data_IF_291537972164
#
_entry.id   IF_291537972164
#
_cell.length_a   1.000
_cell.length_b   1.000
_cell.length_c   1.000
_cell.angle_alpha   90.00
_cell.angle_beta   90.00
_cell.angle_gamma   90.00
#
_symmetry.space_group_name_H-M   'P 1'
#
loop_
_entity.id
_entity.type
_entity.pdbx_description
1 polymer ?
#
# COMPACT_ATOMS: atom_id res chain seq x y z
N UNK A 1 -17.21 -1.72 -30.05
CA UNK A 1 -15.55 -2.02 -29.25
C UNK A 1 -15.92 -3.63 -28.84
N UNK A 2 -15.22 -4.10 -29.05
CA UNK A 2 -14.68 -6.01 -28.46
C UNK A 2 -13.22 -6.03 -27.90
N UNK A 3 -13.33 -5.44 -26.09
CA UNK A 3 -12.05 -6.04 -25.31
C UNK A 3 -12.70 -7.40 -24.87
N UNK A 4 -11.47 -8.05 -25.39
CA UNK A 4 -11.23 -9.46 -25.08
C UNK A 4 -10.38 -9.86 -23.25
N UNK A 5 -10.66 -10.51 -22.78
CA UNK A 5 -9.97 -10.91 -21.53
C UNK A 5 -8.17 -11.32 -21.70
N UNK A 6 -8.25 -12.38 -23.26
CA UNK A 6 -6.86 -12.73 -23.68
C UNK A 6 -5.96 -11.30 -23.78
N UNK A 7 -6.44 -10.48 -24.81
CA UNK A 7 -5.83 -9.37 -25.11
C UNK A 7 -5.29 -8.31 -23.83
N UNK A 8 -6.19 -8.65 -22.50
CA UNK A 8 -6.43 -7.53 -21.62
C UNK A 8 -5.15 -8.44 -20.93
N UNK A 9 -4.98 -9.72 -20.25
CA UNK A 9 -4.29 -10.71 -20.42
C UNK A 9 -2.67 -10.18 -21.14
N UNK A 10 -2.70 -10.65 -21.73
CA UNK A 10 -1.38 -10.11 -22.60
C UNK A 10 -1.02 -8.88 -22.81
N UNK A 11 -1.81 -7.99 -22.45
CA UNK A 11 -1.50 -6.62 -22.38
C UNK A 11 -0.75 -6.11 -20.65
N UNK A 12 -1.35 -6.77 -19.87
CA UNK A 12 -0.70 -6.99 -18.22
C UNK A 12 0.47 -7.69 -18.30
N UNK A 13 0.44 -8.93 -18.86
CA UNK A 13 2.12 -9.38 -19.27
C UNK A 13 3.00 -8.47 -20.11
N UNK A 14 2.89 -7.64 -20.78
CA UNK A 14 3.43 -6.86 -21.44
C UNK A 14 3.98 -5.64 -20.88
N UNK A 15 3.14 -5.08 -20.19
CA UNK A 15 3.43 -4.38 -18.62
C UNK A 15 4.67 -4.81 -17.67
N UNK A 16 4.28 -5.93 -17.36
CA UNK A 16 5.37 -6.51 -16.56
C UNK A 16 6.83 -7.32 -16.79
N UNK A 17 6.60 -7.65 -18.23
CA UNK A 17 8.11 -8.25 -18.55
C UNK A 17 8.76 -6.95 -19.31
N UNK A 18 8.22 -6.19 -19.59
CA UNK A 18 8.76 -5.42 -20.38
C UNK A 18 9.13 -5.24 -22.17
N UNK A 19 8.65 -6.64 -22.13
CA UNK A 19 8.37 -6.76 -23.77
C UNK A 19 7.56 -7.48 -24.30
N UNK A 20 7.37 -7.63 -25.36
CA UNK A 20 6.06 -8.52 -26.30
C UNK A 20 6.73 -9.87 -25.73
N UNK A 21 7.87 -9.56 -26.46
CA UNK A 21 8.32 -11.71 -26.66
C UNK A 21 8.11 -12.07 -25.66
N UNK A 22 8.55 -11.94 -24.36
CA UNK A 22 8.78 -12.32 -22.64
C UNK A 22 7.48 -12.42 -22.49
N UNK A 23 6.50 -11.44 -22.87
CA UNK A 23 4.82 -11.60 -22.58
C UNK A 23 4.20 -12.44 -23.38
N UNK A 24 4.57 -12.89 -24.31
CA UNK A 24 4.36 -13.98 -25.93
C UNK A 24 4.94 -15.51 -25.25
N UNK A 25 6.08 -15.87 -24.82
CA UNK A 25 6.32 -16.95 -24.08
C UNK A 25 5.84 -16.94 -22.50
N UNK A 26 5.53 -16.26 -21.96
CA UNK A 26 4.70 -16.39 -20.52
C UNK A 26 3.23 -16.84 -20.72
N UNK A 27 2.44 -16.15 -21.87
CA UNK A 27 1.10 -16.57 -22.38
C UNK A 27 1.24 -17.66 -23.36
N UNK A 28 2.11 -18.21 -23.77
CA UNK A 28 2.49 -19.64 -24.53
C UNK A 28 1.34 -19.31 -26.16
N UNK A 29 1.75 -18.21 -26.66
CA UNK A 29 1.60 -17.86 -27.79
C UNK A 29 2.84 -17.05 -28.86
N UNK A 30 2.63 -17.58 -30.17
CA UNK A 30 4.14 -16.83 -31.33
C UNK A 30 3.97 -15.55 -30.80
N UNK A 31 4.91 -14.92 -30.99
CA UNK A 31 5.34 -12.97 -31.03
C UNK A 31 4.52 -12.41 -31.50
N UNK A 32 4.77 -13.12 -32.63
CA UNK A 32 3.50 -12.55 -34.43
C UNK A 32 2.22 -12.00 -34.04
N UNK A 33 1.28 -13.14 -33.30
CA UNK A 33 0.46 -13.13 -32.69
C UNK A 33 -0.32 -12.19 -31.42
N UNK A 34 1.12 -12.35 -30.35
CA UNK A 34 1.18 -11.65 -28.88
C UNK A 34 0.95 -10.06 -30.03
N UNK A 35 1.84 -9.70 -30.89
CA UNK A 35 2.12 -7.95 -31.78
C UNK A 35 0.91 -7.88 -31.95
N UNK A 36 0.15 -8.37 -32.50
CA UNK A 36 -0.98 -8.39 -33.63
C UNK A 36 -2.55 -8.44 -32.51
N UNK A 37 -2.13 -8.85 -31.88
CA UNK A 37 -3.12 -8.82 -30.42
C UNK A 37 -3.08 -7.19 -29.82
N UNK A 38 -1.93 -6.50 -29.32
CA UNK A 38 -1.57 -5.39 -28.89
C UNK A 38 -1.90 -4.60 -29.79
N UNK A 39 -1.88 -4.66 -31.13
CA UNK A 39 -2.10 -3.82 -32.06
C UNK A 39 -3.89 -3.59 -32.03
N UNK A 40 -4.42 -4.62 -32.31
CA UNK A 40 -5.87 -4.82 -32.49
C UNK A 40 -6.34 -3.90 -31.11
N UNK A 41 -5.93 -4.18 -29.89
CA UNK A 41 -6.14 -3.43 -29.01
C UNK A 41 -6.17 -2.11 -28.67
N UNK A 42 -4.77 -1.65 -29.24
CA UNK A 42 -4.77 0.08 -29.23
C UNK A 42 -5.32 0.22 -30.29
N UNK A 43 -5.72 -0.13 -31.66
CA UNK A 43 -7.14 0.12 -32.49
C UNK A 43 -8.60 -0.01 -32.03
N UNK A 44 -8.41 -0.75 -31.30
CA UNK A 44 -9.96 -1.03 -30.20
C UNK A 44 -9.87 0.33 -29.40
N UNK A 45 -8.77 0.56 -28.42
CA UNK A 45 -8.95 1.77 -27.54
C UNK A 45 -8.93 2.97 -28.26
N UNK A 46 -8.58 2.96 -29.53
CA UNK A 46 -7.89 4.70 -29.75
C UNK A 46 -6.84 5.02 -29.39
N UNK A 47 -5.79 4.18 -29.09
CA UNK A 47 -4.60 4.74 -28.20
C UNK A 47 -3.19 4.08 -28.22
N UNK A 48 -2.45 4.81 -28.49
CA UNK A 48 -1.47 3.57 -28.46
C UNK A 48 -0.68 3.78 -27.00
N UNK A 49 -0.56 2.32 -26.87
CA UNK A 49 -0.29 2.01 -25.32
C UNK A 49 1.48 1.50 -25.37
N UNK A 50 2.07 1.16 -25.99
CA UNK A 50 3.62 0.69 -26.07
C UNK A 50 4.13 1.91 -27.15
N UNK A 51 5.27 2.85 -27.17
CA UNK A 51 5.67 3.55 -28.05
C UNK A 51 7.19 2.20 -28.82
N UNK A 52 7.85 2.33 -29.27
CA UNK A 52 8.67 1.25 -29.76
C UNK A 52 9.54 2.50 -29.91
N UNK A 53 10.75 1.64 -29.41
CA UNK A 53 12.31 2.83 -28.89
C UNK A 53 13.38 1.65 -28.90
N UNK A 54 14.49 1.87 -29.80
CA UNK A 54 15.52 1.06 -29.87
C UNK A 54 16.20 0.04 -28.44
N UNK A 55 15.47 0.19 -27.35
CA UNK A 55 15.46 -0.48 -26.14
C UNK A 55 14.51 -1.34 -25.78
N UNK A 56 13.37 -1.63 -26.76
CA UNK A 56 12.58 -2.37 -26.71
C UNK A 56 10.80 -1.25 -26.66
N UNK A 57 10.25 -1.70 -25.89
CA UNK A 57 8.49 -1.48 -25.61
C UNK A 57 8.22 -0.40 -24.39
N UNK A 58 8.49 0.34 -24.68
CA UNK A 58 8.05 1.72 -23.77
C UNK A 58 6.37 1.99 -23.19
N UNK A 59 5.76 1.82 -22.25
CA UNK A 59 4.72 2.01 -21.63
C UNK A 59 4.29 3.49 -21.98
N UNK A 60 3.14 3.91 -22.76
CA UNK A 60 2.55 5.14 -22.41
C UNK A 60 1.70 5.72 -21.42
N UNK A 61 1.56 6.77 -21.03
CA UNK A 61 0.83 7.40 -20.20
C UNK A 61 -0.94 6.85 -20.39
N UNK A 62 -0.85 6.01 -21.63
CA UNK A 62 -2.60 5.38 -21.22
C UNK A 62 -1.99 3.85 -21.04
N UNK A 63 -1.31 3.62 -21.66
CA UNK A 63 -0.97 1.83 -20.71
C UNK A 63 -0.81 2.31 -19.81
N UNK A 64 -0.61 2.97 -18.48
CA UNK A 64 -0.25 3.29 -16.86
C UNK A 64 -1.52 3.31 -16.74
N UNK A 65 -2.26 4.14 -17.41
CA UNK A 65 -4.11 4.17 -16.94
C UNK A 65 -4.62 3.32 -17.61
N UNK A 66 -4.43 2.24 -18.88
CA UNK A 66 -5.41 1.25 -18.44
C UNK A 66 -4.52 -0.16 -17.89
N UNK A 67 -3.61 -0.10 -17.48
CA UNK A 67 -2.92 -1.38 -16.35
C UNK A 67 -3.63 -1.21 -15.05
N UNK A 68 -4.74 -0.64 -14.49
CA UNK A 68 -5.40 -0.56 -13.20
C UNK A 68 -6.56 -1.28 -13.60
N UNK A 69 -7.13 -0.46 -14.73
CA UNK A 69 -8.75 -1.27 -15.40
C UNK A 69 -8.58 -2.59 -15.70
N UNK A 70 -7.81 -3.00 -16.59
CA UNK A 70 -7.36 -3.84 -17.28
C UNK A 70 -7.36 -5.31 -16.18
N UNK A 71 -6.30 -5.05 -14.99
CA UNK A 71 -6.13 -5.80 -14.01
C UNK A 71 -7.67 -6.23 -12.98
N UNK A 72 -8.62 -5.31 -13.02
CA UNK A 72 -9.71 -5.15 -12.42
C UNK A 72 -10.66 -5.90 -13.33
N UNK A 73 -10.58 -6.00 -14.64
CA UNK A 73 -11.93 -6.42 -15.20
C UNK A 73 -10.83 -8.18 -14.98
N UNK A 74 -9.70 -8.62 -14.95
CA UNK A 74 -9.39 -10.15 -15.09
C UNK A 74 -9.50 -9.92 -14.21
N UNK A 75 -9.58 -9.88 -12.49
CA UNK A 75 -9.46 -9.84 -11.31
C UNK A 75 -11.39 -10.19 -11.30
N UNK A 76 -12.30 -9.97 -11.19
CA UNK A 76 -13.86 -9.76 -11.81
C UNK A 76 -13.94 -11.29 -12.42
N UNK A 77 -12.95 -11.47 -13.32
CA UNK A 77 -13.22 -13.06 -14.11
C UNK A 77 -13.03 -13.70 -13.58
N UNK A 78 -12.07 -13.78 -12.03
CA UNK A 78 -11.45 -14.73 -11.21
C UNK A 78 -12.26 -14.91 -10.33
N UNK A 79 -13.07 -13.66 -10.00
CA UNK A 79 -13.86 -12.99 -8.66
C UNK A 79 -15.18 -14.21 -8.84
N UNK A 80 -15.42 -14.24 -10.23
CA UNK A 80 -16.60 -14.86 -10.64
C UNK A 80 -16.53 -16.55 -10.17
N UNK A 81 -15.15 -17.02 -10.99
CA UNK A 81 -14.77 -18.42 -11.56
C UNK A 81 -15.07 -18.67 -9.66
N UNK A 82 -14.35 -17.87 -8.26
CA UNK A 82 -14.08 -18.59 -7.20
C UNK A 82 -15.37 -18.32 -6.76
N UNK A 83 -16.01 -17.42 -6.46
CA UNK A 83 -17.72 -17.20 -6.23
C UNK A 83 -18.42 -18.48 -6.57
N UNK A 84 -18.65 -18.75 -7.68
CA UNK A 84 -19.27 -20.42 -8.67
C UNK A 84 -18.29 -21.45 -7.95
N UNK A 85 -17.15 -21.60 -7.42
CA UNK A 85 -16.65 -23.09 -6.98
C UNK A 85 -17.27 -22.85 -5.63
N UNK A 86 -17.38 -21.90 -5.24
CA UNK A 86 -17.39 -21.93 -3.16
C UNK A 86 -18.98 -22.10 -3.07
N UNK A 87 -19.88 -22.18 -3.95
CA UNK A 87 -21.19 -23.06 -4.08
C UNK A 87 -21.02 -24.66 -3.51
N UNK A 88 -19.71 -25.32 -3.75
CA UNK A 88 -19.39 -26.70 -3.74
C UNK A 88 -18.58 -27.24 -2.45
N UNK A 89 -17.54 -27.00 -2.67
CA UNK A 89 -16.67 -26.92 -1.52
C UNK A 89 -16.03 -26.74 -0.28
N UNK A 90 -16.76 -25.33 0.23
CA UNK A 90 -16.77 -24.56 1.33
C UNK A 90 -15.95 -23.56 0.89
N UNK A 91 -15.23 -22.91 1.91
CA UNK A 91 -14.26 -21.31 1.36
C UNK A 91 -13.01 -21.51 1.38
N UNK A 92 -12.71 -21.39 0.30
CA UNK A 92 -11.46 -21.55 -0.44
C UNK A 92 -10.76 -20.18 -1.30
N UNK A 93 -9.88 -20.26 -1.70
CA UNK A 93 -9.75 -19.18 -2.41
C UNK A 93 -8.48 -17.69 -2.02
N UNK A 94 -8.47 -17.00 -2.81
CA UNK A 94 -7.41 -16.00 -2.54
C UNK A 94 -7.90 -14.85 -2.23
N UNK A 95 -7.53 -13.86 -1.24
CA UNK A 95 -7.80 -12.43 -0.69
C UNK A 95 -6.64 -11.63 -0.62
N UNK A 96 -6.65 -10.50 -1.98
CA UNK A 96 -5.71 -9.63 -2.79
C UNK A 96 -5.66 -8.47 -1.75
N UNK A 97 -4.77 -8.20 -0.99
CA UNK A 97 -4.83 -6.90 0.32
C UNK A 97 -3.41 -5.96 -0.03
N UNK A 98 -4.21 -4.74 -0.38
CA UNK A 98 -2.92 -3.83 -0.37
C UNK A 98 -2.86 -3.01 1.30
N UNK A 99 -2.01 -2.64 1.86
CA UNK A 99 -1.68 -2.32 2.82
C UNK A 99 -0.92 -0.71 3.03
N UNK A 100 -0.78 -0.03 3.65
CA UNK A 100 0.66 0.94 3.76
C UNK A 100 1.57 0.47 4.94
N UNK A 101 2.80 0.70 5.09
CA UNK A 101 3.93 0.50 5.74
C UNK A 101 3.47 0.56 7.40
N UNK A 102 2.87 1.27 7.90
CA UNK A 102 1.70 1.52 9.33
C UNK A 102 1.44 0.04 9.78
N UNK A 103 0.31 -0.18 8.77
CA UNK A 103 -0.53 -1.27 9.08
C UNK A 103 0.67 -2.78 9.01
N UNK A 104 1.76 -3.04 7.85
CA UNK A 104 2.34 -4.08 7.78
C UNK A 104 3.39 -4.07 8.75
N UNK A 105 3.82 -3.56 9.50
CA UNK A 105 5.19 -2.82 10.28
C UNK A 105 4.18 -3.16 11.83
N UNK A 106 3.04 -3.37 12.31
CA UNK A 106 2.73 -2.79 13.11
C UNK A 106 1.68 -4.07 13.40
N UNK A 107 0.68 -4.42 12.47
CA UNK A 107 -0.69 -5.37 13.03
C UNK A 107 -0.44 -6.52 12.30
N UNK A 108 -0.47 -6.16 11.04
CA UNK A 108 -1.17 -7.57 10.08
C UNK A 108 -0.28 -8.44 10.16
N UNK A 109 1.11 -8.79 10.59
CA UNK A 109 1.74 -9.84 10.62
C UNK A 109 1.30 -10.93 11.38
N UNK A 110 0.71 -10.55 12.70
CA UNK A 110 0.12 -11.44 14.13
C UNK A 110 -1.76 -11.79 13.56
N UNK A 111 -1.99 -10.89 12.83
CA UNK A 111 -3.42 -10.78 12.36
C UNK A 111 -3.44 -11.97 11.55
N UNK A 112 -2.62 -11.86 10.28
CA UNK A 112 -3.14 -12.62 9.05
C UNK A 112 -2.14 -14.14 9.79
N UNK A 113 -1.33 -14.08 10.34
CA UNK A 113 -1.02 -15.61 10.82
C UNK A 113 -2.28 -15.59 11.54
N UNK A 114 -2.97 -15.46 12.24
CA UNK A 114 -3.20 -15.99 13.07
C UNK A 114 -5.19 -16.71 12.40
N UNK A 115 -5.25 -15.75 11.20
CA UNK A 115 -6.13 -15.88 10.19
C UNK A 115 -5.99 -16.96 9.50
N UNK A 116 -4.82 -17.15 8.68
CA UNK A 116 -4.08 -18.36 7.88
C UNK A 116 -4.19 -19.87 9.38
N UNK A 117 -3.98 -19.62 10.05
CA UNK A 117 -4.14 -21.15 10.70
C UNK A 117 -5.74 -21.34 11.27
N UNK A 118 -6.42 -20.36 11.14
CA UNK A 118 -8.04 -20.84 11.23
C UNK A 118 -8.81 -20.86 10.14
N UNK A 119 -8.16 -20.27 8.96
CA UNK A 119 -8.49 -20.65 7.34
C UNK A 119 -7.72 -21.17 6.37
N UNK A 120 -6.43 -22.46 6.72
CA UNK A 120 -5.49 -22.84 5.97
C UNK A 120 -5.66 -23.09 4.70
N UNK A 121 -6.95 -22.79 4.12
CA UNK A 121 -7.32 -23.42 2.54
C UNK A 121 -8.01 -21.76 1.87
N UNK A 122 -7.33 -20.73 2.61
CA UNK A 122 -7.53 -19.40 2.36
C UNK A 122 -5.74 -19.35 2.09
N UNK A 123 -5.75 -17.97 1.09
CA UNK A 123 -4.33 -17.52 0.77
C UNK A 123 -4.37 -15.68 1.08
N UNK A 124 -3.72 -15.59 1.45
CA UNK A 124 -3.76 -13.81 1.36
C UNK A 124 -2.39 -13.26 0.53
N UNK A 125 -2.28 -12.92 -0.29
CA UNK A 125 -1.34 -11.89 -1.56
C UNK A 125 -1.47 -10.62 -0.45
N UNK A 126 -0.59 -9.96 0.18
CA UNK A 126 -0.13 -8.83 0.74
C UNK A 126 0.53 -7.83 -0.06
N UNK A 127 0.41 -6.72 -0.57
CA UNK A 127 1.20 -5.90 -1.16
C UNK A 127 1.69 -4.79 -0.31
N UNK A 128 2.65 -4.25 -0.39
CA UNK A 128 2.68 -3.06 0.41
C UNK A 128 2.25 -1.58 -0.62
N UNK A 129 1.58 -0.31 -0.39
CA UNK A 129 1.03 0.41 -1.04
C UNK A 129 1.67 1.78 -0.73
N UNK A 130 1.72 2.91 -0.73
CA UNK A 130 0.86 4.45 -0.11
C UNK A 130 -0.13 4.36 -0.11
N UNK A 131 -1.00 4.82 0.87
CA UNK A 131 -2.47 5.07 1.22
C UNK A 131 -3.16 5.38 -0.06
N UNK A 132 -2.59 6.19 -1.27
CA UNK A 132 -3.65 6.69 -2.29
C UNK A 132 -3.45 5.83 -3.28
N UNK A 133 -2.70 4.79 -3.06
CA UNK A 133 -2.89 4.10 -4.13
C UNK A 133 -3.39 2.43 -3.30
N UNK A 134 -3.36 2.03 -2.42
CA UNK A 134 -3.95 1.56 -2.08
C UNK A 134 -5.75 1.78 -2.11
N UNK A 135 -6.16 2.85 -1.90
CA UNK A 135 -7.68 2.98 -1.94
C UNK A 135 -8.02 3.32 -3.29
N UNK A 136 -7.12 3.15 -4.37
CA UNK A 136 -7.45 3.04 -6.01
C UNK A 136 -7.56 1.53 -6.56
N UNK A 137 -6.40 0.66 -5.62
CA UNK A 137 -6.43 -0.34 -6.29
C UNK A 137 -7.70 -1.39 -5.62
N UNK A 138 -7.87 -0.99 -4.61
CA UNK A 138 -9.55 -1.13 -4.44
C UNK A 138 -10.39 -1.04 -5.52
N UNK A 139 -10.54 0.35 -5.21
CA UNK A 139 -11.60 1.07 -6.07
C UNK A 139 -11.75 0.20 -7.57
N UNK A 140 -10.14 -0.08 -8.14
CA UNK A 140 -10.40 -0.40 -9.41
C UNK A 140 -10.54 -2.18 -9.51
N UNK A 141 -10.57 -3.06 -8.36
CA UNK A 141 -10.59 -4.19 -8.04
C UNK A 141 -9.26 -4.95 -8.58
N UNK A 142 -8.11 -4.31 -8.07
CA UNK A 142 -7.04 -4.85 -8.35
C UNK A 142 -6.43 -5.63 -6.77
N UNK A 143 -7.20 -4.99 -5.44
CA UNK A 143 -7.13 -5.36 -4.12
C UNK A 143 -8.57 -5.47 -3.58
N UNK A 144 -8.74 -6.53 -2.70
CA UNK A 144 -10.05 -6.57 -2.29
C UNK A 144 -10.06 -6.31 -0.79
N UNK A 145 -8.69 -5.95 -0.23
CA UNK A 145 -8.84 -5.20 1.23
C UNK A 145 -7.98 -3.96 0.92
N UNK A 146 -8.24 -2.68 1.38
CA UNK A 146 -7.60 -2.23 1.69
C UNK A 146 -7.32 -1.66 2.88
N UNK A 147 -5.76 -1.27 3.88
CA UNK A 147 -5.57 -1.28 4.57
C UNK A 147 -4.71 0.38 4.97
N UNK A 148 -5.06 1.40 5.03
CA UNK A 148 -4.79 3.06 5.12
C UNK A 148 -4.56 4.19 6.16
N UNK A 149 -4.33 4.80 5.56
CA UNK A 149 -4.71 5.90 6.73
C UNK A 149 -5.70 6.84 6.47
N UNK A 150 -7.09 6.37 7.71
CA UNK A 150 -7.91 7.44 7.45
C UNK A 150 -7.78 8.85 6.69
N UNK A 151 -8.94 9.21 6.22
CA UNK A 151 -8.08 10.33 5.03
C UNK A 151 -9.64 10.76 4.45
N UNK A 152 -9.94 11.60 3.27
CA UNK A 152 -10.37 11.88 2.25
C UNK A 152 -9.53 11.46 0.67
N UNK A 153 -10.11 10.13 0.29
CA UNK A 153 -9.58 9.74 -0.98
C UNK A 153 -10.25 9.97 -1.98
N UNK A 154 -11.62 10.67 -2.26
CA UNK A 154 -12.26 11.33 -3.47
C UNK A 154 -12.39 10.41 -4.18
N UNK A 155 -13.05 9.08 -3.73
CA UNK A 155 -13.46 7.92 -4.16
C UNK A 155 -14.96 6.99 -3.41
N UNK A 156 -16.07 8.18 -4.53
CA UNK A 156 -17.41 7.69 -3.81
C UNK A 156 -17.38 5.54 -3.82
N UNK A 157 -16.65 5.16 -4.68
CA UNK A 157 -16.73 3.88 -4.63
C UNK A 157 -16.31 2.79 -3.17
N UNK A 158 -15.64 3.43 -2.69
CA UNK A 158 -14.94 3.29 -1.26
C UNK A 158 -15.72 2.87 -0.51
N UNK A 159 -15.73 2.05 1.02
CA UNK A 159 -16.20 1.81 2.23
C UNK A 159 -15.18 1.86 3.33
N UNK A 160 -14.71 2.80 4.25
CA UNK A 160 -14.16 3.23 4.95
C UNK A 160 -14.50 2.24 6.46
N UNK A 161 -13.84 1.35 6.75
CA UNK A 161 -14.62 0.80 7.94
C UNK A 161 -13.33 1.12 9.24
N UNK A 162 -13.33 1.15 10.70
CA UNK A 162 -12.53 1.37 11.65
C UNK A 162 -11.80 0.40 11.71
N UNK A 163 -10.70 0.31 11.88
CA UNK A 163 -9.15 -0.60 12.15
C UNK A 163 -8.34 -0.86 13.33
N UNK A 164 -7.48 0.43 13.09
CA UNK A 164 -6.56 0.03 14.52
C UNK A 164 -6.28 1.83 14.64
N UNK A 165 -6.05 2.49 15.70
CA UNK A 165 -5.03 3.77 15.73
C UNK A 165 -3.62 3.69 16.36
N UNK A 166 -2.70 4.21 15.91
CA UNK A 166 -1.86 4.21 16.23
C UNK A 166 -1.11 5.97 16.80
N UNK A 167 0.31 5.96 17.20
CA UNK A 167 0.77 7.42 17.39
C UNK A 167 1.93 7.55 17.00
N UNK A 168 2.18 8.65 16.36
CA UNK A 168 3.61 9.00 15.63
C UNK A 168 4.79 9.37 16.65
N UNK A 169 5.90 9.15 16.74
CA UNK A 169 6.80 9.47 17.45
C UNK A 169 8.42 9.99 16.62
N UNK A 170 8.70 11.11 17.42
CA UNK A 170 9.96 11.36 16.70
C UNK A 170 11.56 10.32 17.55
N UNK A 171 11.99 9.88 16.64
CA UNK A 171 13.06 8.78 16.81
C UNK A 171 14.20 9.70 16.66
N UNK A 172 15.29 9.23 17.64
CA UNK A 172 16.77 10.35 17.69
C UNK A 172 17.66 9.03 18.37
N UNK A 173 19.11 9.41 18.10
CA UNK A 173 20.02 8.83 19.13
C UNK A 173 19.84 9.18 20.75
N UNK A 174 20.13 8.40 21.52
CA UNK A 174 20.08 8.64 23.07
C UNK A 174 20.72 10.01 23.66
N UNK A 175 21.90 10.42 22.44
CA UNK A 175 22.58 11.65 23.12
C UNK A 175 22.28 13.14 22.79
N UNK A 176 20.85 12.56 21.99
CA UNK A 176 20.38 13.70 20.94
C UNK A 176 19.58 15.17 22.16
N UNK A 177 19.89 16.11 21.32
CA UNK A 177 19.24 17.40 22.61
C UNK A 177 17.38 16.81 22.37
N UNK A 178 16.77 15.99 21.16
CA UNK A 178 15.47 16.29 21.26
C UNK A 178 15.38 14.78 22.24
N UNK A 179 16.10 14.37 22.96
CA UNK A 179 15.85 13.03 23.28
C UNK A 179 15.10 13.11 24.92
N UNK A 180 14.51 13.68 25.11
CA UNK A 180 13.80 14.23 26.39
C UNK A 180 11.93 14.43 25.92
N UNK A 181 11.52 13.85 27.02
CA UNK A 181 9.43 14.34 27.25
C UNK A 181 9.24 13.78 26.10
N UNK A 182 8.25 15.20 25.68
CA UNK A 182 7.47 15.53 24.72
C UNK A 182 7.93 16.59 23.91
N UNK A 183 8.11 16.55 22.29
CA UNK A 183 8.34 17.46 21.67
C UNK A 183 7.22 17.83 20.42
N UNK A 184 7.18 19.31 20.64
CA UNK A 184 6.72 19.86 19.13
C UNK A 184 7.41 20.05 17.84
N UNK A 185 6.37 19.51 16.73
CA UNK A 185 7.14 19.51 15.66
C UNK A 185 8.11 21.11 15.25
N UNK A 186 7.39 21.75 15.95
CA UNK A 186 8.45 23.52 15.37
C UNK A 186 9.74 23.61 16.50
N UNK A 187 10.10 22.81 17.39
CA UNK A 187 11.21 22.39 18.08
C UNK A 187 11.83 21.65 17.73
N UNK A 188 11.65 20.43 16.59
CA UNK A 188 12.57 19.44 16.35
C UNK A 188 12.74 20.46 14.20
N UNK A 189 12.59 21.24 14.19
CA UNK A 189 12.65 22.35 13.08
C UNK A 189 14.01 23.01 12.97
N UNK A 190 14.61 22.51 14.25
CA UNK A 190 15.97 23.10 14.22
C UNK A 190 17.08 22.14 13.83
N UNK A 191 16.57 21.26 13.82
CA UNK A 191 17.34 19.87 13.18
C UNK A 191 17.08 19.49 11.73
N UNK A 192 17.93 18.67 11.15
CA UNK A 192 17.98 17.78 10.07
C UNK A 192 17.02 16.87 10.21
N UNK A 193 16.00 16.72 9.10
CA UNK A 193 15.30 16.22 9.01
C UNK A 193 15.66 14.18 8.19
N UNK A 194 15.38 13.04 8.45
CA UNK A 194 15.51 12.06 7.65
C UNK A 194 13.65 11.26 7.57
N UNK A 195 13.45 11.57 6.35
CA UNK A 195 11.85 11.63 5.87
C UNK A 195 12.03 10.15 5.43
N UNK A 196 10.33 9.67 4.96
CA UNK A 196 10.02 8.90 4.52
C UNK A 196 10.13 8.88 2.86
N UNK A 197 9.67 8.51 1.60
CA UNK A 197 9.62 8.93 0.13
C UNK A 197 8.26 9.68 0.55
N UNK A 198 8.47 10.14 -1.31
CA UNK A 198 7.48 11.45 -1.59
C UNK A 198 6.19 9.64 -1.59
N UNK A 199 4.84 11.36 -1.04
CA UNK A 199 3.70 10.20 -1.35
C UNK A 199 3.17 9.38 0.34
N UNK A 200 4.26 9.25 1.29
CA UNK A 200 4.30 8.59 2.50
C UNK A 200 3.03 9.46 3.04
N UNK A 201 2.19 9.00 3.67
CA UNK A 201 0.87 10.13 4.83
C UNK A 201 1.49 10.34 5.69
N UNK A 202 3.35 9.83 6.78
CA UNK A 202 3.75 10.25 7.51
C UNK A 202 4.62 11.66 6.95
N UNK A 203 5.09 11.83 5.77
CA UNK A 203 6.12 12.56 4.89
C UNK A 203 5.10 13.80 4.94
N UNK A 204 3.80 13.63 4.38
CA UNK A 204 3.28 14.79 3.26
C UNK A 204 2.62 15.32 5.10
N UNK A 205 2.08 14.60 5.72
CA UNK A 205 1.45 15.64 7.01
C UNK A 205 2.54 15.93 7.69
N UNK A 206 3.91 15.94 7.89
CA UNK A 206 4.84 16.50 8.53
C UNK A 206 5.37 18.17 7.73
N UNK A 207 5.05 17.79 6.22
CA UNK A 207 5.12 18.71 5.15
C UNK A 207 4.11 19.76 4.94
N UNK A 208 3.20 19.33 5.56
CA UNK A 208 1.71 20.39 5.79
C UNK A 208 1.62 21.24 6.59
N UNK A 209 2.24 20.25 8.70
CA UNK A 209 2.25 21.13 9.34
C UNK A 209 3.18 21.98 9.24
N UNK A 210 4.31 21.75 8.37
CA UNK A 210 5.76 22.72 8.46
C UNK A 210 4.90 24.23 7.56
N UNK A 211 4.29 24.01 6.63
CA UNK A 211 4.26 25.11 5.61
C UNK A 211 3.11 25.79 6.34
N UNK A 212 1.92 24.44 7.25
CA UNK A 212 0.50 25.57 8.03
C UNK A 212 1.35 26.48 9.20
N UNK A 213 2.68 25.97 10.31
CA UNK A 213 3.53 26.69 10.64
C UNK A 213 4.28 28.09 9.81
N UNK A 214 4.28 27.99 8.53
CA UNK A 214 5.57 29.18 8.00
C UNK A 214 6.96 28.79 7.88
N UNK A 215 7.10 27.61 8.18
CA UNK A 215 8.48 26.89 8.39
C UNK A 215 9.17 26.27 7.42
N UNK A 216 10.51 25.91 7.16
CA UNK A 216 10.82 25.04 6.38
C UNK A 216 11.50 24.09 7.06
N UNK A 217 11.33 22.55 6.25
CA UNK A 217 11.30 21.43 6.70
C UNK A 217 13.41 20.86 6.38
N UNK A 218 14.05 21.17 6.69
CA UNK A 218 15.51 20.92 6.48
C UNK A 218 15.41 19.49 6.09
N UNK A 219 15.13 18.83 5.28
CA UNK A 219 14.81 17.60 4.88
C UNK A 219 16.46 17.09 4.18
N UNK A 220 17.23 16.06 4.48
CA UNK A 220 18.32 15.92 4.67
C UNK A 220 18.46 14.52 3.53
N UNK A 221 17.42 13.67 3.93
CA UNK A 221 17.10 12.65 3.06
C UNK A 221 15.97 12.16 2.82
N UNK A 222 15.94 11.09 2.02
CA UNK A 222 14.09 10.37 2.29
C UNK A 222 14.56 8.99 1.72
N UNK A 223 14.02 7.59 2.80
CA UNK A 223 13.93 6.41 2.67
C UNK A 223 12.78 5.90 2.59
N UNK A 224 12.87 4.84 1.96
CA UNK A 224 11.63 3.92 1.59
C UNK A 224 10.87 3.00 2.76
N UNK A 225 11.56 2.57 3.86
CA UNK A 225 11.26 1.95 4.87
C UNK A 225 11.93 2.16 6.57
N UNK A 226 11.05 1.96 7.43
CA UNK A 226 11.52 2.75 9.04
C UNK A 226 13.36 2.01 9.59
N UNK A 227 13.18 0.92 8.81
CA UNK A 227 14.57 0.19 8.96
C UNK A 227 15.76 1.14 8.57
N UNK A 228 15.86 1.54 7.08
CA UNK A 228 16.72 2.43 6.57
C UNK A 228 16.56 4.24 7.37
N UNK A 229 15.08 4.43 7.93
CA UNK A 229 14.97 5.52 8.54
C UNK A 229 15.48 5.69 10.08
N UNK A 230 15.77 4.54 11.25
CA UNK A 230 16.19 4.18 11.86
C UNK A 230 18.09 4.31 12.12
N UNK A 231 18.48 3.24 10.98
CA UNK A 231 20.02 3.15 10.62
C UNK A 231 20.60 4.82 10.41
N UNK A 232 19.50 5.48 9.22
CA UNK A 232 20.06 7.42 9.73
C UNK A 232 20.08 7.97 10.54
N UNK A 233 18.99 7.50 11.32
CA UNK A 233 19.13 8.43 12.67
C UNK A 233 19.93 8.16 13.27
N UNK A 234 20.05 6.61 13.27
CA UNK A 234 21.04 6.06 14.72
C UNK A 234 22.89 7.14 14.07
N UNK A 235 23.18 7.03 12.78
CA UNK A 235 24.47 7.10 12.76
C UNK A 235 24.29 8.85 12.59
N UNK A 236 23.18 9.49 12.93
CA UNK A 236 23.28 11.02 13.49
C UNK A 236 22.99 11.98 12.42
N UNK A 237 22.04 11.43 11.05
CA UNK A 237 21.78 12.11 10.14
C UNK A 237 20.61 13.18 10.00
N UNK A 238 19.84 12.87 11.28
CA UNK A 238 18.91 13.86 12.03
C UNK A 238 18.01 13.27 12.74
N UNK A 239 16.99 13.92 12.75
CA UNK A 239 15.20 13.25 13.52
C UNK A 239 14.62 12.94 12.50
N UNK A 240 13.98 11.54 12.86
CA UNK A 240 12.74 10.49 12.16
C UNK A 240 11.66 10.48 12.80
N UNK A 241 10.36 10.50 11.73
CA UNK A 241 9.17 10.29 12.44
C UNK A 241 8.78 8.98 12.00
N UNK A 242 8.29 8.39 12.77
CA UNK A 242 7.36 6.44 12.84
C UNK A 242 6.27 6.64 13.85
N UNK A 243 5.89 5.48 13.27
CA UNK A 243 4.74 4.76 14.90
C UNK A 243 5.36 4.14 15.41
N UNK A 244 4.89 4.66 16.96
CA UNK A 244 5.43 3.67 17.96
C UNK A 244 5.73 2.34 17.99
N UNK A 245 4.76 2.16 17.31
CA UNK A 245 4.97 0.86 17.55
C UNK A 245 5.87 -0.52 16.56
N UNK A 246 5.71 0.35 15.09
CA UNK A 246 7.27 0.10 14.46
C UNK A 246 8.69 0.82 15.07
N UNK A 247 8.64 1.57 15.58
CA UNK A 247 9.92 1.47 16.04
C UNK A 247 10.54 1.03 17.25
N UNK A 248 9.33 0.73 17.97
CA UNK A 248 9.85 -0.39 19.71
C UNK A 248 10.97 -1.26 18.74
N UNK A 249 10.83 -2.07 17.69
CA UNK A 249 11.65 -2.98 17.14
C UNK A 249 13.36 -2.07 16.70
N UNK A 250 13.74 -0.81 16.29
CA UNK A 250 14.64 -0.81 16.36
C UNK A 250 15.89 0.21 17.79
N UNK A 251 14.52 0.58 18.91
CA UNK A 251 14.87 1.47 19.53
C UNK A 251 16.12 0.92 20.39
N UNK A 252 16.01 -0.25 21.16
CA UNK A 252 17.19 -1.65 21.82
C UNK A 252 18.14 -1.34 20.87
N UNK A 253 18.16 -2.05 19.43
CA UNK A 253 19.51 -2.73 18.95
C UNK A 253 19.99 -1.85 18.23
N UNK A 254 19.41 -0.31 18.20
CA UNK A 254 20.36 0.83 17.52
C UNK A 254 20.42 1.93 18.29
N UNK A 255 20.25 2.11 19.72
CA UNK A 255 20.31 2.78 20.74
C UNK A 255 19.39 4.38 20.12
N UNK A 256 18.52 3.83 20.32
CA UNK A 256 17.63 5.41 19.84
C UNK A 256 16.61 5.35 20.85
N UNK A 257 16.06 6.50 20.85
CA UNK A 257 14.66 6.62 21.83
C UNK A 257 13.70 7.39 20.98
N UNK A 258 12.29 6.57 21.37
CA UNK A 258 11.13 7.40 21.13
C UNK A 258 11.14 8.02 21.68
N UNK A 259 10.47 9.50 21.44
CA UNK A 259 10.21 10.91 22.47
C UNK A 259 8.53 11.20 21.56
N UNK A 260 7.56 11.68 22.54
CA UNK A 260 6.60 11.60 22.01
C UNK A 260 6.09 12.91 21.08
N UNK A 261 5.61 13.17 19.98
CA UNK A 261 5.47 14.03 19.32
C UNK A 261 4.09 14.96 19.49
N UNK A 262 4.42 15.97 19.80
CA UNK A 262 3.39 16.77 20.76
C UNK A 262 2.26 17.36 19.47
N UNK A 263 1.50 17.02 19.09
CA UNK A 263 0.83 17.30 18.03
C UNK A 263 -0.27 16.53 17.91
N UNK A 264 -1.65 17.07 17.66
CA UNK A 264 -3.10 16.66 17.39
C UNK A 264 -3.18 15.49 16.69
N UNK A 265 -2.41 15.43 15.73
CA UNK A 265 -2.13 14.78 14.64
C UNK A 265 -1.34 13.70 14.53
N UNK A 266 -0.45 13.37 15.17
CA UNK A 266 0.58 12.49 16.04
C UNK A 266 -0.11 11.74 16.26
N UNK A 267 -1.62 11.22 16.51
CA UNK A 267 -2.59 9.91 16.85
C UNK A 267 -3.22 9.97 15.51
N UNK A 268 -3.60 8.79 14.61
CA UNK A 268 -4.13 9.03 13.75
C UNK A 268 -4.72 7.22 13.40
N UNK A 269 -6.13 7.34 13.17
CA UNK A 269 -7.12 6.47 12.56
C UNK A 269 -5.99 5.22 11.56
N UNK A 270 -6.14 3.84 11.39
CA UNK A 270 -5.91 3.65 10.60
C UNK A 270 -7.60 2.03 9.88
N UNK A 271 -7.72 2.32 8.95
CA UNK A 271 -8.90 2.15 8.22
C UNK A 271 -9.26 0.74 7.05
N UNK A 272 -10.04 0.19 7.06
CA UNK A 272 -9.96 -1.11 5.79
C UNK A 272 -10.82 -0.11 4.90
N UNK A 273 -10.23 -0.71 3.83
CA UNK A 273 -10.92 -0.33 2.37
C UNK A 273 -11.77 -1.03 1.82
N UNK A 274 -12.69 -1.51 1.34
CA UNK A 274 -13.28 -2.16 0.27
C UNK A 274 -14.19 -1.39 -0.33
N UNK A 275 -14.77 -1.85 -1.48
CA UNK A 275 -15.46 -1.69 -2.84
C UNK A 275 -16.68 -1.58 -1.58
N UNK A 276 -17.61 0.12 -2.29
CA UNK A 276 -18.87 0.35 -1.85
C UNK A 276 -20.03 -0.75 -2.85
N UNK A 277 -21.36 -1.25 -2.12
CA UNK A 277 -21.86 -1.54 -3.51
C UNK A 277 -22.08 -3.15 -3.51
N UNK A 278 -20.50 -3.16 -3.72
CA UNK A 278 -20.42 -5.02 -3.83
C UNK A 278 -20.67 -5.70 -2.81
N UNK A 279 -21.27 -7.12 -3.30
CA UNK A 279 -21.46 -8.39 -1.90
C UNK A 279 -19.83 -8.64 -2.18
N UNK A 280 -19.21 -8.87 -1.07
CA UNK A 280 -17.53 -9.30 -0.91
C UNK A 280 -18.00 -10.62 -0.80
N UNK A 281 -16.43 -11.37 -1.36
CA UNK A 281 -16.72 -12.52 -1.46
C UNK A 281 -16.39 -13.17 -0.11
N UNK A 282 -16.88 -14.63 0.14
CA UNK A 282 -16.65 -14.83 1.43
C UNK A 282 -15.48 -14.78 1.73
N UNK A 283 -14.59 -15.12 0.98
CA UNK A 283 -12.91 -15.31 1.68
C UNK A 283 -12.79 -14.04 2.22
N UNK A 284 -12.80 -12.98 1.43
CA UNK A 284 -13.04 -11.06 1.93
C UNK A 284 -13.56 -11.14 3.31
N UNK A 285 -15.07 -11.31 3.36
CA UNK A 285 -15.77 -10.83 4.59
C UNK A 285 -14.99 -11.47 5.49
N UNK A 286 -15.02 -12.85 5.49
CA UNK A 286 -14.22 -13.73 6.58
C UNK A 286 -12.77 -12.87 6.83
N UNK A 287 -12.11 -12.10 6.20
CA UNK A 287 -11.17 -11.59 6.72
C UNK A 287 -11.33 -9.94 7.29
N UNK A 288 -12.03 -9.81 6.42
CA UNK A 288 -12.26 -8.05 7.61
C UNK A 288 -12.90 -8.37 8.61
N UNK A 289 -13.68 -9.28 8.85
CA UNK A 289 -14.39 -9.70 9.94
C UNK A 289 -13.52 -9.98 11.30
N UNK A 290 -12.71 -10.75 10.91
CA UNK A 290 -11.67 -10.75 11.61
C UNK A 290 -10.20 -10.17 11.95
N UNK A 291 -10.23 -8.94 10.97
CA UNK A 291 -9.44 -8.19 11.11
C UNK A 291 -10.31 -6.85 12.21
N UNK A 292 -11.16 -6.94 12.17
CA UNK A 292 -12.39 -5.99 12.98
C UNK A 292 -12.48 -6.35 14.24
N UNK A 293 -12.16 -7.87 14.39
CA UNK A 293 -12.81 -8.40 15.70
C UNK A 293 -11.43 -8.53 17.07
N UNK A 294 -10.36 -8.32 16.32
CA UNK A 294 -9.20 -8.05 17.29
C UNK A 294 -8.76 -6.79 17.52
N UNK A 295 -9.61 -6.50 18.72
CA UNK A 295 -9.12 -4.60 19.25
C UNK A 295 -7.78 -4.72 19.53
N UNK A 296 -6.73 -4.18 19.55
CA UNK A 296 -5.36 -3.83 19.53
C UNK A 296 -5.05 -4.30 21.15
N UNK A 297 -4.18 -5.20 21.39
CA UNK A 297 -3.85 -5.84 22.33
C UNK A 297 -3.05 -4.34 22.81
N UNK A 298 -3.63 -3.37 23.78
CA UNK A 298 -2.85 -2.26 24.05
C UNK A 298 -3.70 -0.96 24.83
N UNK A 299 -5.15 -1.58 25.45
CA UNK A 299 -5.77 -1.06 26.50
C UNK A 299 -5.63 -1.45 27.81
N UNK A 300 -4.34 -1.10 28.03
CA UNK A 300 -3.76 -1.26 29.60
C UNK A 300 -5.14 0.24 30.10
N UNK A 301 -6.00 -0.26 30.62
CA UNK A 301 -6.74 0.51 31.20
C UNK A 301 -6.21 1.19 32.67
N UNK A 302 -6.38 2.27 32.75
CA UNK A 302 -5.57 3.42 33.62
C UNK A 302 -5.22 2.27 35.26
#
# INVERSE_FOLDING_TARGET
MKLDPISLRLFVAVMETGTIAAAAAREHIATAAASRRISELEGALSAVLFARSNKGTEPTAAAYALLGLARGVLNGLDDIAAQMQGYADGVRGQVRVSANISAITQFLPGELRAFMDRYPRLQVHLQERISTAVAREVAENVADIGILNAGHYGDERLTLLPYREDELVIVVPRAHPLARGRIALRDALAYDFVGMHPGSAINNRITQATAEMGLTLKTRMQVTGYDALCLMVAHGMGFGVMPRGSAGLYLRALSLVAVKLDEPWARRDLVLCVRQGSELLPATRLLVEHLQQHPAAGRSRP
#
